data_IF_863431835618
#
_entry.id   IF_863431835618
#
_cell.length_a   1.000
_cell.length_b   1.000
_cell.length_c   1.000
_cell.angle_alpha   90.00
_cell.angle_beta   90.00
_cell.angle_gamma   90.00
#
_symmetry.space_group_name_H-M   'P 1'
#
loop_
_entity.id
_entity.type
_entity.pdbx_description
1 polymer ?
#
# COMPACT_ATOMS: atom_id res chain seq x y z
N UNK A 1 7.40 -2.39 -40.68
CA UNK A 1 8.37 -1.85 -39.60
C UNK A 1 7.82 -2.45 -38.26
N UNK A 2 8.68 -3.90 -38.04
CA UNK A 2 8.01 -4.35 -36.99
C UNK A 2 8.46 -3.60 -35.71
N UNK A 3 7.91 -3.35 -34.65
CA UNK A 3 7.60 -3.02 -33.20
C UNK A 3 7.68 -4.02 -32.20
N UNK A 4 8.85 -4.43 -31.79
CA UNK A 4 8.38 -5.67 -30.67
C UNK A 4 8.80 -4.82 -29.64
N UNK A 5 7.30 -5.46 -29.04
CA UNK A 5 6.92 -4.98 -28.01
C UNK A 5 7.46 -5.93 -27.13
N UNK A 6 9.23 -5.84 -26.08
CA UNK A 6 9.70 -6.83 -25.73
C UNK A 6 8.76 -6.89 -24.07
N UNK A 7 8.05 -7.34 -24.18
CA UNK A 7 7.14 -7.42 -22.99
C UNK A 7 7.94 -8.21 -21.48
N UNK A 8 8.13 -7.29 -20.60
CA UNK A 8 8.76 -6.69 -19.55
C UNK A 8 7.95 -8.27 -18.82
N UNK A 9 8.66 -9.49 -18.70
CA UNK A 9 8.49 -10.62 -18.04
C UNK A 9 7.90 -9.95 -16.60
N UNK A 10 6.99 -10.51 -15.87
CA UNK A 10 7.00 -10.40 -14.51
C UNK A 10 7.77 -10.48 -13.58
N UNK A 11 8.64 -9.76 -13.62
CA UNK A 11 9.88 -9.83 -12.54
C UNK A 11 9.19 -10.34 -11.10
N UNK A 12 9.60 -11.24 -10.71
CA UNK A 12 9.46 -11.58 -9.32
C UNK A 12 9.53 -10.85 -7.99
N UNK A 13 8.81 -10.75 -7.26
CA UNK A 13 8.60 -9.39 -6.20
C UNK A 13 10.12 -9.46 -5.72
N UNK A 14 10.26 -7.87 -5.76
CA UNK A 14 12.18 -8.04 -5.15
C UNK A 14 12.10 -8.12 -3.92
N UNK A 15 12.40 -9.51 -3.64
CA UNK A 15 12.50 -10.37 -2.61
C UNK A 15 13.86 -9.33 -1.76
N UNK A 16 13.45 -8.97 -0.18
CA UNK A 16 14.49 -8.50 0.39
C UNK A 16 15.81 -9.31 0.78
N UNK A 17 16.91 -8.57 0.83
CA UNK A 17 18.00 -9.64 1.23
C UNK A 17 17.06 -10.25 2.73
N UNK A 18 17.19 -11.80 3.35
CA UNK A 18 16.77 -12.22 4.17
C UNK A 18 16.96 -11.97 5.27
N UNK A 19 18.40 -11.32 5.71
CA UNK A 19 19.31 -10.81 6.88
C UNK A 19 18.48 -9.19 6.94
N UNK A 20 18.14 -8.32 5.94
CA UNK A 20 17.58 -7.52 6.10
C UNK A 20 16.03 -7.68 6.50
N UNK A 21 15.17 -8.30 6.26
CA UNK A 21 14.12 -8.83 6.41
C UNK A 21 14.06 -8.76 8.36
N UNK A 22 14.93 -9.47 8.01
CA UNK A 22 15.45 -10.36 9.77
C UNK A 22 15.36 -9.12 10.82
N UNK A 23 16.38 -8.01 10.16
CA UNK A 23 17.06 -6.76 11.09
C UNK A 23 15.51 -5.94 10.88
N UNK A 24 14.54 -5.31 10.26
CA UNK A 24 13.97 -4.46 10.05
C UNK A 24 13.02 -5.65 11.09
N UNK A 25 12.50 -6.67 11.24
CA UNK A 25 11.53 -7.09 12.05
C UNK A 25 12.30 -7.14 13.43
N UNK A 26 13.07 -7.39 13.56
CA UNK A 26 13.63 -7.28 14.91
C UNK A 26 13.48 -6.01 15.65
N UNK A 27 13.94 -4.91 14.96
CA UNK A 27 14.16 -3.89 15.13
C UNK A 27 12.55 -3.56 15.96
N UNK A 28 11.49 -3.68 14.64
CA UNK A 28 10.05 -3.60 14.70
C UNK A 28 9.30 -4.51 15.84
N UNK A 29 9.96 -5.10 16.18
CA UNK A 29 9.12 -6.16 17.55
C UNK A 29 9.77 -5.84 18.47
N UNK A 30 11.13 -5.51 19.28
CA UNK A 30 11.87 -4.54 20.21
C UNK A 30 11.53 -3.34 20.19
N UNK A 31 10.84 -2.45 19.27
CA UNK A 31 10.78 -1.15 19.64
C UNK A 31 9.21 -1.14 19.47
N UNK A 32 8.39 -1.80 19.13
CA UNK A 32 6.87 -1.98 18.96
C UNK A 32 6.55 -0.74 17.70
N UNK A 33 7.42 0.02 17.23
CA UNK A 33 7.81 0.99 15.93
C UNK A 33 8.85 0.98 15.42
N UNK A 34 8.83 1.56 13.99
CA UNK A 34 9.83 1.04 13.43
C UNK A 34 10.11 2.98 12.85
N UNK A 35 11.07 3.44 12.39
CA UNK A 35 11.12 4.72 11.40
C UNK A 35 11.26 4.89 9.70
N UNK A 36 10.81 5.06 9.03
CA UNK A 36 11.32 4.46 8.02
C UNK A 36 12.63 4.97 7.42
N UNK A 37 13.28 6.08 7.55
CA UNK A 37 14.46 6.11 7.72
C UNK A 37 15.47 5.24 8.30
N UNK A 38 14.98 4.73 9.24
CA UNK A 38 15.78 3.30 9.71
C UNK A 38 15.42 1.96 8.92
N UNK A 39 14.61 1.94 8.49
CA UNK A 39 13.82 1.09 7.34
C UNK A 39 14.91 0.93 6.24
N UNK A 40 15.30 2.22 5.51
CA UNK A 40 16.08 2.65 4.55
C UNK A 40 17.58 2.75 5.04
N UNK A 41 18.02 2.79 6.09
CA UNK A 41 19.32 2.72 6.65
C UNK A 41 19.71 0.80 6.79
N UNK A 42 18.56 0.21 7.30
CA UNK A 42 18.69 -1.11 7.23
C UNK A 42 19.35 -1.57 5.93
N UNK A 43 18.39 -1.18 4.92
CA UNK A 43 18.22 -1.19 3.52
C UNK A 43 19.26 -1.40 3.14
N UNK A 44 19.65 -0.40 3.24
CA UNK A 44 21.03 0.63 2.48
C UNK A 44 22.44 -0.65 3.00
N UNK A 45 22.39 -0.63 4.17
CA UNK A 45 23.33 -1.64 5.16
C UNK A 45 23.89 -2.71 4.24
N UNK A 46 22.42 -3.32 4.09
CA UNK A 46 22.34 -4.77 3.15
C UNK A 46 22.62 -4.86 1.60
N UNK A 47 23.07 -3.63 0.79
CA UNK A 47 23.13 -3.46 -0.29
C UNK A 47 21.80 -3.54 -0.92
N UNK A 48 20.67 -3.24 -0.62
CA UNK A 48 19.25 -2.91 -1.79
C UNK A 48 19.01 -1.73 -1.99
N UNK A 49 19.47 -2.14 -3.70
CA UNK A 49 19.74 -0.55 -4.40
C UNK A 49 19.15 -1.39 -5.76
N UNK A 50 18.31 -0.25 -6.13
CA UNK A 50 17.70 -0.57 -7.78
C UNK A 50 18.43 0.79 -9.18
N UNK A 51 18.10 -0.36 -9.96
CA UNK A 51 18.69 0.01 -10.93
C UNK A 51 17.74 1.87 -11.46
N UNK A 52 18.82 2.46 -12.06
CA UNK A 52 18.48 4.11 -12.30
C UNK A 52 16.98 3.95 -13.25
N UNK A 53 17.01 3.70 -13.88
CA UNK A 53 15.66 3.90 -15.32
C UNK A 53 14.79 3.37 -14.58
N UNK A 54 14.83 2.01 -14.07
CA UNK A 54 13.60 1.09 -13.40
C UNK A 54 13.04 2.23 -12.20
N UNK A 55 14.48 2.96 -11.29
CA UNK A 55 13.51 4.02 -10.51
C UNK A 55 13.20 4.97 -11.08
N UNK A 56 13.48 5.81 -12.11
CA UNK A 56 13.15 6.86 -13.00
C UNK A 56 11.21 6.13 -13.76
N UNK A 57 11.44 5.01 -13.82
CA UNK A 57 10.04 4.40 -14.54
C UNK A 57 8.75 4.70 -12.89
N UNK A 58 9.35 3.68 -12.32
CA UNK A 58 8.87 3.82 -11.10
C UNK A 58 8.35 5.06 -10.13
N UNK A 59 9.09 5.99 -10.53
CA UNK A 59 8.82 7.75 -10.15
C UNK A 59 7.51 7.98 -10.97
N UNK A 60 7.92 8.18 -12.12
CA UNK A 60 6.92 8.04 -13.31
C UNK A 60 5.65 7.72 -13.03
N UNK A 61 5.26 6.38 -12.95
CA UNK A 61 4.37 5.67 -12.30
C UNK A 61 3.82 6.00 -11.20
N UNK A 62 4.08 6.23 -10.03
CA UNK A 62 3.94 6.88 -8.98
C UNK A 62 3.31 8.14 -9.06
N UNK A 63 3.76 9.20 -9.61
CA UNK A 63 3.23 10.56 -9.97
C UNK A 63 1.92 10.49 -11.06
N UNK A 64 1.98 9.56 -11.55
CA UNK A 64 0.85 9.31 -12.61
C UNK A 64 -0.50 8.57 -11.69
N UNK A 65 -0.58 7.62 -10.65
CA UNK A 65 -1.41 7.39 -9.91
C UNK A 65 -1.37 8.08 -8.59
N UNK A 66 -0.90 9.04 -8.54
CA UNK A 66 -1.41 10.23 -7.62
C UNK A 66 -2.29 10.85 -8.04
N UNK A 67 -1.75 11.64 -9.00
CA UNK A 67 -3.12 12.03 -10.34
C UNK A 67 -4.06 11.44 -10.30
N UNK A 68 -4.16 10.28 -10.74
CA UNK A 68 -5.25 9.45 -11.11
C UNK A 68 -6.02 9.25 -9.47
N UNK A 69 -5.53 9.20 -8.56
CA UNK A 69 -6.01 9.25 -6.90
C UNK A 69 -6.70 10.73 -6.43
N UNK A 70 -6.21 11.72 -7.08
CA UNK A 70 -7.00 12.65 -6.84
C UNK A 70 -8.22 12.91 -7.74
N UNK A 71 -8.63 12.91 -8.60
CA UNK A 71 -9.51 12.78 -9.26
C UNK A 71 -11.01 12.53 -8.65
N UNK A 72 -11.44 13.16 -8.23
CA UNK A 72 -13.12 13.03 -7.35
C UNK A 72 -13.82 13.86 -8.08
N UNK A 73 -14.82 13.05 -7.95
CA UNK A 73 -16.62 14.15 -8.48
C UNK A 73 -17.19 15.81 -7.37
N UNK A 74 -17.66 15.97 -7.72
CA UNK A 74 -18.59 17.31 -6.86
C UNK A 74 -18.73 16.64 -5.55
N UNK A 75 -19.51 15.34 -5.49
CA UNK A 75 -19.62 14.71 -4.23
C UNK A 75 -18.28 14.36 -3.64
N UNK A 76 -17.02 14.15 -4.00
CA UNK A 76 -15.82 13.75 -2.98
C UNK A 76 -15.82 12.70 -3.33
N UNK A 77 -16.31 11.71 -4.73
CA UNK A 77 -16.47 10.04 -4.52
C UNK A 77 -14.67 9.85 -6.14
N UNK A 78 -14.33 9.40 -5.53
CA UNK A 78 -13.69 8.94 -6.84
C UNK A 78 -14.26 8.90 -8.05
N UNK A 79 -13.50 8.71 -9.18
CA UNK A 79 -14.05 9.23 -10.56
C UNK A 79 -13.20 8.22 -11.04
N UNK A 80 -12.29 7.78 -10.87
CA UNK A 80 -11.37 7.59 -11.17
C UNK A 80 -10.65 5.95 -10.44
N UNK A 81 -10.62 4.53 -11.19
CA UNK A 81 -9.97 3.53 -10.58
C UNK A 81 -8.92 3.24 -11.30
N UNK A 82 -8.26 2.49 -11.10
CA UNK A 82 -7.19 1.08 -11.57
C UNK A 82 -8.11 0.07 -11.64
N UNK A 83 -7.79 -0.62 -13.17
CA UNK A 83 -8.63 -1.77 -13.28
C UNK A 83 -7.92 -3.56 -12.95
N UNK A 84 -6.43 -3.02 -11.95
CA UNK A 84 -5.38 -4.09 -12.14
C UNK A 84 -4.55 -4.79 -12.61
N UNK A 85 -4.83 -4.20 -14.12
CA UNK A 85 -3.90 -4.50 -15.02
C UNK A 85 -3.32 -2.99 -15.98
N UNK A 86 -2.81 -2.35 -14.94
CA UNK A 86 -1.86 -1.44 -15.33
C UNK A 86 -2.87 0.01 -16.07
N UNK A 87 -4.01 -0.44 -16.01
CA UNK A 87 -4.69 0.86 -16.65
C UNK A 87 -5.99 1.56 -15.71
N UNK A 88 -6.77 2.79 -15.88
CA UNK A 88 -7.35 3.49 -15.58
C UNK A 88 -8.85 3.45 -16.04
N UNK A 89 -9.54 3.71 -15.03
CA UNK A 89 -11.42 3.34 -15.71
C UNK A 89 -11.99 4.86 -15.20
N UNK A 90 -12.19 5.43 -15.81
CA UNK A 90 -13.43 6.47 -15.44
C UNK A 90 -14.88 5.88 -15.11
N UNK A 91 -15.51 5.94 -14.15
CA UNK A 91 -16.39 5.02 -13.34
C UNK A 91 -17.79 5.74 -14.50
N UNK A 92 -18.44 6.82 -14.42
CA UNK A 92 -19.08 6.97 -14.85
C UNK A 92 -19.38 6.34 -16.72
N UNK A 93 -18.20 6.83 -17.17
CA UNK A 93 -17.90 6.23 -18.80
C UNK A 93 -17.58 5.22 -19.39
N UNK A 94 -17.68 3.90 -17.99
CA UNK A 94 -17.01 3.03 -17.92
C UNK A 94 -18.36 2.00 -18.52
N UNK A 95 -18.24 1.66 -19.97
CA UNK A 95 -19.27 0.61 -20.70
C UNK A 95 -19.33 -1.15 -20.36
N UNK A 96 -17.85 -1.32 -19.68
CA UNK A 96 -17.70 -2.37 -19.07
C UNK A 96 -18.04 -3.03 -18.03
N UNK A 97 -19.31 -4.17 -18.21
CA UNK A 97 -20.01 -4.31 -16.99
C UNK A 97 -19.05 -5.36 -16.31
N UNK A 98 -17.95 -5.84 -16.96
CA UNK A 98 -17.18 -6.82 -15.72
C UNK A 98 -16.13 -6.29 -15.34
N UNK A 99 -15.63 -5.11 -16.34
CA UNK A 99 -14.58 -4.27 -15.56
C UNK A 99 -15.29 -3.93 -14.24
N UNK A 100 -16.49 -3.12 -14.42
CA UNK A 100 -16.91 -2.71 -13.44
C UNK A 100 -17.18 -3.48 -12.04
N UNK A 101 -17.75 -4.65 -12.46
CA UNK A 101 -17.78 -6.00 -11.17
C UNK A 101 -16.47 -6.09 -10.33
N UNK A 102 -15.45 -6.44 -11.29
CA UNK A 102 -14.24 -6.63 -10.42
C UNK A 102 -13.39 -5.49 -10.13
N UNK A 103 -13.89 -4.05 -10.06
CA UNK A 103 -13.64 -3.07 -9.34
C UNK A 103 -14.51 -3.24 -8.64
N UNK A 104 -15.44 -2.94 -7.94
CA UNK A 104 -16.43 -3.50 -7.01
C UNK A 104 -15.73 -4.31 -5.73
N UNK A 105 -15.78 -5.77 -6.34
CA UNK A 105 -15.18 -7.00 -5.47
C UNK A 105 -13.48 -6.19 -5.13
N UNK A 106 -13.11 -5.50 -5.60
CA UNK A 106 -11.75 -5.04 -5.00
C UNK A 106 -11.87 -4.32 -3.95
N UNK A 107 -13.19 -3.85 -3.85
CA UNK A 107 -13.25 -2.43 -3.14
C UNK A 107 -14.14 -2.97 -1.72
N UNK A 108 -14.66 -4.15 -2.36
CA UNK A 108 -15.52 -4.88 -0.60
C UNK A 108 -14.60 -5.41 -0.01
N UNK A 109 -13.74 -6.46 -0.81
CA UNK A 109 -12.41 -6.78 0.46
C UNK A 109 -11.58 -5.84 0.94
N UNK A 110 -11.22 -4.88 0.41
CA UNK A 110 -10.49 -3.75 0.83
C UNK A 110 -11.11 -3.16 2.18
N UNK A 111 -12.59 -2.59 1.83
CA UNK A 111 -13.23 -2.59 3.30
C UNK A 111 -13.44 -3.38 4.33
N UNK A 112 -13.58 -4.85 4.13
CA UNK A 112 -13.85 -6.15 5.08
C UNK A 112 -12.27 -6.10 5.49
N UNK A 113 -11.03 -5.69 4.87
CA UNK A 113 -9.44 -6.02 5.41
C UNK A 113 -9.43 -4.32 5.97
N UNK A 114 -9.67 -3.54 5.71
CA UNK A 114 -9.88 -1.92 6.67
C UNK A 114 -10.40 -2.58 8.24
N UNK A 115 -11.72 -3.02 8.13
CA UNK A 115 -12.61 -3.33 9.33
C UNK A 115 -11.93 -4.08 10.32
N UNK A 116 -11.15 -5.14 9.63
CA UNK A 116 -10.65 -6.27 10.48
C UNK A 116 -9.60 -5.29 11.34
N UNK A 117 -8.86 -4.47 10.49
CA UNK A 117 -7.67 -3.80 11.41
C UNK A 117 -8.09 -2.84 12.23
N UNK A 118 -9.64 -1.78 12.01
CA UNK A 118 -10.14 -0.73 13.00
C UNK A 118 -10.59 -1.63 14.03
N UNK A 119 -10.95 -2.83 14.07
CA UNK A 119 -10.90 -3.59 15.50
C UNK A 119 -9.98 -4.05 16.08
N UNK A 120 -9.26 -4.10 16.08
CA UNK A 120 -7.87 -4.56 16.41
C UNK A 120 -7.35 -3.26 17.14
N UNK A 121 -7.17 -1.99 16.59
CA UNK A 121 -6.82 -0.98 17.08
C UNK A 121 -8.03 -0.11 17.80
N UNK A 122 -9.30 -0.47 17.61
CA UNK A 122 -10.01 -0.35 18.78
C UNK A 122 -10.17 -1.20 19.70
N UNK A 123 -10.06 -2.19 19.95
CA UNK A 123 -9.51 -3.26 21.16
C UNK A 123 -8.70 -2.97 22.10
N UNK A 124 -7.63 -2.70 21.32
CA UNK A 124 -6.40 -1.84 22.01
C UNK A 124 -6.62 -0.76 22.88
N UNK A 125 -7.50 0.27 22.08
CA UNK A 125 -7.85 1.69 22.66
C UNK A 125 -9.11 1.18 24.13
N UNK A 126 -9.60 0.56 23.71
CA UNK A 126 -10.38 -0.02 24.66
C UNK A 126 -9.67 -0.29 26.39
N UNK A 127 -8.46 -1.76 25.81
CA UNK A 127 -7.99 -2.10 27.16
C UNK A 127 -7.02 -0.89 27.52
N UNK A 128 -6.44 0.34 26.88
CA UNK A 128 -5.33 1.29 27.21
C UNK A 128 -6.69 2.22 28.31
N UNK A 129 -7.43 2.76 27.97
CA UNK A 129 -8.55 3.18 28.46
C UNK A 129 -9.05 2.71 30.03
N UNK A 130 -9.30 0.96 29.93
CA UNK A 130 -9.46 0.68 31.34
C UNK A 130 -7.96 0.33 32.07
N UNK A 131 -7.10 0.30 31.31
CA UNK A 131 -6.29 0.43 32.30
C UNK A 131 -5.91 1.71 33.12
N UNK A 132 -6.20 2.88 32.33
CA UNK A 132 -5.59 3.91 33.18
C UNK A 132 -6.92 4.43 34.15
N UNK A 133 -8.37 3.90 34.02
CA UNK A 133 -9.23 4.07 34.81
C UNK A 133 -8.44 3.88 36.01
N UNK A 134 -8.21 2.33 35.92
CA UNK A 134 -7.77 1.42 37.20
C UNK A 134 -6.80 2.22 37.82
N UNK A 135 -5.44 2.97 37.17
CA UNK A 135 -4.36 3.70 37.71
C UNK A 135 -5.16 5.13 38.52
N UNK A 136 -5.88 5.37 37.95
CA UNK A 136 -6.26 7.04 38.48
C UNK A 136 -7.88 6.57 39.78
N UNK A 137 -7.68 5.21 39.85
CA UNK A 137 -8.47 5.18 41.02
C UNK A 137 -7.75 4.46 42.19
N UNK A 138 -6.29 4.14 41.92
CA UNK A 138 -5.18 3.56 43.15
C UNK A 138 -4.71 4.61 43.30
N UNK A 139 -4.20 5.82 42.82
CA UNK A 139 -3.81 6.66 43.01
C UNK A 139 -4.93 8.18 44.05
#
# INVERSE_FOLDING_TARGET
MNRENTGAKPTAPPRLPPEAEQEILEALFEGMEIHSSEIAAILKKHGVCGDVEALQDSYRKRLGQRLMASLRDEGGKREVLANGKGSYVVLEGCGDRRQLKQIRRRIQNQMKGLDLSARKVSGRLTVLERLARKWRRAG
#
